data_IF_625419716483
#
_entry.id   IF_625419716483
#
_cell.length_a   1.000
_cell.length_b   1.000
_cell.length_c   1.000
_cell.angle_alpha   90.00
_cell.angle_beta   90.00
_cell.angle_gamma   90.00
#
_symmetry.space_group_name_H-M   'P 1'
#
loop_
_entity.id
_entity.type
_entity.pdbx_description
1 polymer ?
#
# COMPACT_ATOMS: atom_id res chain seq x y z
N UNK A 1 27.53 -31.78 -40.24
CA UNK A 1 27.84 -30.67 -38.72
C UNK A 1 27.10 -30.94 -38.00
N UNK A 2 28.28 -31.11 -36.86
CA UNK A 2 27.35 -31.32 -35.44
C UNK A 2 27.56 -30.11 -34.61
N UNK A 3 26.72 -29.39 -34.48
CA UNK A 3 26.33 -28.18 -33.57
C UNK A 3 26.66 -28.47 -32.58
N UNK A 4 27.76 -27.95 -31.46
CA UNK A 4 28.29 -28.21 -30.16
C UNK A 4 27.15 -27.78 -28.91
N UNK A 5 27.08 -29.11 -28.32
CA UNK A 5 26.00 -28.94 -27.36
C UNK A 5 26.08 -28.22 -26.35
N UNK A 6 27.64 -27.58 -26.29
CA UNK A 6 28.60 -26.77 -25.49
C UNK A 6 28.46 -25.14 -25.62
N UNK A 7 27.90 -25.09 -26.73
CA UNK A 7 27.98 -23.58 -27.29
C UNK A 7 26.24 -23.06 -27.16
N UNK A 8 25.43 -23.88 -26.68
CA UNK A 8 23.62 -23.56 -26.46
C UNK A 8 23.73 -23.30 -24.73
N UNK A 9 24.78 -24.27 -24.23
CA UNK A 9 24.45 -24.13 -22.84
C UNK A 9 25.04 -23.09 -22.11
N UNK A 10 26.62 -22.30 -23.06
CA UNK A 10 26.88 -20.98 -22.62
C UNK A 10 26.22 -19.67 -22.97
N UNK A 11 25.39 -19.63 -24.34
CA UNK A 11 24.41 -18.52 -24.85
C UNK A 11 23.26 -18.63 -23.55
N UNK A 12 22.57 -19.45 -23.09
CA UNK A 12 21.68 -19.66 -21.86
C UNK A 12 22.12 -19.23 -20.87
N UNK A 13 23.52 -19.32 -20.55
CA UNK A 13 24.11 -18.84 -18.90
C UNK A 13 24.37 -17.53 -18.77
N UNK A 14 24.98 -17.10 -20.20
CA UNK A 14 24.74 -15.36 -20.49
C UNK A 14 23.86 -14.60 -20.36
N UNK A 15 22.39 -15.03 -20.98
CA UNK A 15 21.31 -14.47 -21.05
C UNK A 15 20.50 -14.04 -19.47
N UNK A 16 21.04 -15.47 -18.77
CA UNK A 16 20.54 -15.06 -17.05
C UNK A 16 21.25 -14.32 -16.34
N UNK A 17 22.48 -14.21 -16.47
CA UNK A 17 23.54 -13.17 -16.33
C UNK A 17 23.04 -11.44 -16.81
N UNK A 18 22.24 -11.47 -17.73
CA UNK A 18 22.47 -9.93 -18.10
C UNK A 18 20.63 -9.76 -17.84
N UNK A 19 20.10 -10.15 -17.16
CA UNK A 19 18.63 -10.22 -16.46
C UNK A 19 18.76 -9.77 -14.77
N UNK A 20 19.85 -9.98 -14.39
CA UNK A 20 19.94 -9.86 -12.88
C UNK A 20 20.85 -8.32 -12.92
N UNK A 21 21.37 -7.54 -13.81
CA UNK A 21 22.39 -6.49 -13.84
C UNK A 21 21.30 -5.22 -13.47
N UNK A 22 20.03 -5.10 -13.70
CA UNK A 22 18.93 -4.12 -12.91
C UNK A 22 18.91 -4.06 -11.69
N UNK A 23 19.06 -5.02 -10.86
CA UNK A 23 18.85 -5.40 -9.76
C UNK A 23 20.13 -4.95 -8.71
N UNK A 24 21.02 -5.23 -9.55
CA UNK A 24 22.89 -5.05 -8.67
C UNK A 24 23.00 -3.91 -8.18
N UNK A 25 23.55 -3.84 -6.82
CA UNK A 25 23.32 -2.45 -6.36
C UNK A 25 24.63 -1.31 -6.83
N UNK A 26 25.21 -1.36 -7.66
CA UNK A 26 26.14 -0.56 -8.75
C UNK A 26 25.08 -0.14 -10.18
N UNK A 27 24.06 -0.56 -9.70
CA UNK A 27 22.89 -0.35 -11.21
C UNK A 27 22.79 0.77 -10.88
N UNK A 28 22.12 1.75 -12.37
CA UNK A 28 21.52 3.01 -12.10
C UNK A 28 19.89 2.61 -11.85
N UNK A 29 19.70 1.93 -12.03
CA UNK A 29 18.37 1.60 -11.40
C UNK A 29 18.51 1.77 -9.79
N UNK A 30 19.27 0.95 -9.26
CA UNK A 30 19.31 0.55 -7.84
C UNK A 30 19.48 2.23 -7.12
N UNK A 31 21.10 2.76 -7.75
CA UNK A 31 21.23 4.41 -7.56
C UNK A 31 19.93 5.09 -7.49
N UNK A 32 19.11 5.00 -8.62
CA UNK A 32 17.87 5.94 -8.78
C UNK A 32 16.68 5.51 -7.27
N UNK A 33 16.66 4.59 -7.03
CA UNK A 33 15.75 3.73 -6.19
C UNK A 33 16.44 4.53 -4.72
N UNK A 34 17.80 4.38 -4.21
CA UNK A 34 17.66 5.33 -3.21
C UNK A 34 17.90 6.68 -3.04
N UNK A 35 18.64 7.58 -4.21
CA UNK A 35 18.19 8.75 -4.38
C UNK A 35 16.31 8.91 -4.00
N UNK A 36 15.77 8.40 -4.24
CA UNK A 36 13.98 8.02 -4.34
C UNK A 36 13.94 8.06 -2.51
N UNK A 37 14.36 7.06 -2.14
CA UNK A 37 14.24 6.75 -0.73
C UNK A 37 15.04 8.19 0.32
N UNK A 38 16.18 8.49 -0.20
CA UNK A 38 16.96 9.63 0.53
C UNK A 38 16.02 11.16 0.39
N UNK A 39 15.13 10.76 -0.89
CA UNK A 39 14.62 11.90 -0.72
C UNK A 39 13.57 12.67 0.11
N UNK A 40 12.57 11.12 0.15
CA UNK A 40 11.37 10.92 0.67
C UNK A 40 12.08 11.22 2.33
N UNK A 41 12.90 10.42 2.62
CA UNK A 41 13.46 10.25 4.29
C UNK A 41 13.94 11.72 4.63
N UNK A 42 14.33 12.42 3.55
CA UNK A 42 14.81 13.88 4.39
C UNK A 42 13.51 14.90 3.69
N UNK A 43 12.42 14.79 3.70
CA UNK A 43 10.92 15.39 3.25
C UNK A 43 10.71 15.42 4.68
N UNK A 44 10.32 17.35 4.77
CA UNK A 44 9.72 17.44 6.09
C UNK A 44 8.18 16.98 6.74
N UNK A 45 7.49 16.64 5.19
CA UNK A 45 6.05 16.00 5.39
C UNK A 45 6.09 14.98 6.20
N UNK A 46 7.13 13.99 5.46
CA UNK A 46 7.54 12.62 6.27
C UNK A 46 7.93 12.21 7.52
N UNK A 47 8.58 13.60 7.69
CA UNK A 47 9.48 13.63 9.28
C UNK A 47 8.28 14.06 10.35
N UNK A 48 7.42 14.71 10.00
CA UNK A 48 6.28 15.27 10.73
C UNK A 48 5.44 13.90 10.72
N UNK A 49 4.86 13.09 9.52
CA UNK A 49 4.17 12.19 10.01
C UNK A 49 4.58 10.86 10.61
N UNK A 50 6.30 10.94 10.69
CA UNK A 50 6.66 9.85 12.00
C UNK A 50 6.63 10.73 13.08
N UNK A 51 7.25 11.51 13.49
CA UNK A 51 6.77 12.02 14.78
C UNK A 51 5.40 11.63 15.52
N UNK A 52 4.25 11.99 14.48
CA UNK A 52 2.76 11.68 14.82
C UNK A 52 2.32 10.07 15.18
N UNK A 53 3.35 9.31 14.53
CA UNK A 53 3.47 7.78 14.85
C UNK A 53 4.01 7.87 16.19
N UNK A 54 5.33 7.91 16.51
CA UNK A 54 5.84 8.27 17.25
C UNK A 54 5.02 8.84 18.80
N UNK A 55 4.77 10.04 18.52
CA UNK A 55 3.70 10.34 19.91
C UNK A 55 2.67 9.51 20.45
N UNK A 56 2.15 8.94 19.25
CA UNK A 56 1.12 7.74 19.41
C UNK A 56 1.81 6.79 20.11
N UNK A 57 2.96 6.41 19.95
CA UNK A 57 3.30 4.67 20.18
C UNK A 57 3.62 5.30 21.70
N UNK A 58 3.80 6.77 21.77
CA UNK A 58 4.16 6.69 23.46
C UNK A 58 2.98 7.08 24.39
N UNK A 59 1.60 7.36 23.44
CA UNK A 59 0.62 7.36 24.46
C UNK A 59 -0.39 6.30 24.59
N UNK A 60 0.04 5.19 25.80
CA UNK A 60 -0.57 4.33 26.18
C UNK A 60 -1.97 4.57 25.94
N UNK A 61 -3.01 5.77 26.49
CA UNK A 61 -4.35 6.09 26.29
C UNK A 61 -4.79 5.64 24.97
N UNK A 62 -4.10 6.71 23.84
CA UNK A 62 -4.56 6.56 23.01
C UNK A 62 -4.34 4.83 22.11
N UNK A 63 -3.30 4.31 22.61
CA UNK A 63 -3.06 2.64 21.94
C UNK A 63 -3.76 1.90 22.35
N UNK A 64 -4.09 1.88 23.65
CA UNK A 64 -5.31 0.91 24.30
C UNK A 64 -6.55 1.00 23.64
N UNK A 65 -7.06 2.77 23.64
CA UNK A 65 -8.44 2.53 22.88
C UNK A 65 -8.78 2.45 21.47
N UNK A 66 -7.12 2.72 20.52
CA UNK A 66 -7.32 2.15 19.04
C UNK A 66 -7.17 0.87 19.02
N UNK A 67 -6.66 0.11 20.03
CA UNK A 67 -6.29 -1.39 20.06
C UNK A 67 -8.16 -2.20 19.89
N UNK A 68 -8.91 -1.47 21.33
CA UNK A 68 -9.77 -1.72 21.58
C UNK A 68 -11.02 -1.76 20.92
N UNK A 69 -11.20 -0.67 20.27
CA UNK A 69 -12.46 -0.42 18.83
C UNK A 69 -11.69 -1.33 17.48
N UNK A 70 -10.27 -1.37 17.51
CA UNK A 70 -9.89 -2.45 16.26
C UNK A 70 -10.65 -3.56 16.23
N UNK A 71 -10.42 -4.42 17.91
CA UNK A 71 -10.83 -5.63 18.22
C UNK A 71 -12.07 -5.67 18.01
N UNK A 72 -12.82 -4.77 18.21
CA UNK A 72 -14.57 -4.53 18.45
C UNK A 72 -15.12 -4.56 17.12
N UNK A 73 -14.35 -3.66 16.11
CA UNK A 73 -14.16 -3.96 14.78
C UNK A 73 -14.39 -5.32 13.78
N UNK A 74 -12.79 -5.95 14.09
CA UNK A 74 -12.76 -7.23 13.98
C UNK A 74 -13.95 -8.31 14.47
N UNK A 75 -14.26 -8.07 15.75
CA UNK A 75 -15.44 -9.42 16.14
C UNK A 75 -16.80 -8.53 15.09
N UNK A 76 -17.27 -7.55 15.14
CA UNK A 76 -18.42 -7.32 14.05
C UNK A 76 -18.47 -7.63 12.88
N UNK A 77 -16.95 -7.55 12.16
CA UNK A 77 -17.04 -8.38 11.00
C UNK A 77 -17.11 -9.45 10.52
N UNK A 78 -16.26 -10.19 12.09
CA UNK A 78 -16.72 -11.95 11.80
C UNK A 78 -17.90 -12.44 11.70
N UNK A 79 -18.19 -11.43 12.97
CA UNK A 79 -19.95 -12.14 12.86
C UNK A 79 -20.43 -11.77 12.13
N UNK A 80 -20.14 -10.72 10.88
CA UNK A 80 -21.03 -10.74 10.03
C UNK A 80 -20.47 -11.36 8.53
N UNK A 81 -19.62 -12.19 8.57
CA UNK A 81 -19.15 -12.73 7.43
C UNK A 81 -19.76 -14.23 7.72
N UNK A 82 -19.46 -14.76 9.14
CA UNK A 82 -20.60 -15.96 9.95
C UNK A 82 -22.34 -15.94 9.66
N UNK A 83 -22.61 -14.63 9.24
CA UNK A 83 -24.10 -14.27 8.80
C UNK A 83 -25.18 -14.59 9.96
N UNK A 84 -24.11 -14.16 11.47
CA UNK A 84 -24.92 -14.17 12.41
C UNK A 84 -25.46 -12.63 12.65
N UNK A 85 -26.64 -12.79 13.57
CA UNK A 85 -26.83 -11.21 14.04
C UNK A 85 -26.22 -9.98 14.44
N UNK A 86 -26.18 -8.78 14.19
CA UNK A 86 -25.67 -7.77 15.01
C UNK A 86 -26.60 -7.66 15.90
N UNK A 87 -26.15 -7.53 17.53
CA UNK A 87 -27.20 -6.70 17.94
C UNK A 87 -26.78 -5.24 18.16
N UNK A 88 -27.78 -4.61 17.89
CA UNK A 88 -27.44 -2.84 17.63
C UNK A 88 -26.79 -2.38 18.87
N UNK A 89 -26.93 -3.30 20.31
CA UNK A 89 -25.96 -2.85 21.39
C UNK A 89 -24.85 -2.75 21.19
N UNK A 90 -23.85 -3.93 20.25
CA UNK A 90 -22.54 -4.14 20.23
C UNK A 90 -22.28 -2.83 18.65
N UNK A 91 -23.12 -2.75 18.25
CA UNK A 91 -22.75 -1.49 17.13
C UNK A 91 -23.04 -0.21 17.59
N UNK A 92 -23.92 0.15 18.76
CA UNK A 92 -23.60 1.41 19.47
C UNK A 92 -22.75 1.13 20.12
N UNK A 93 -22.29 0.53 21.21
CA UNK A 93 -21.19 0.34 21.86
C UNK A 93 -19.62 0.42 20.83
N UNK A 94 -19.80 0.22 19.73
CA UNK A 94 -18.23 0.22 18.80
C UNK A 94 -18.16 1.72 18.44
N UNK A 95 -19.82 2.28 17.89
CA UNK A 95 -19.47 3.46 17.23
C UNK A 95 -19.49 4.35 18.21
N UNK A 96 -19.93 4.42 20.00
CA UNK A 96 -19.02 5.06 20.51
C UNK A 96 -17.93 5.15 21.09
N UNK A 97 -17.13 4.00 21.04
CA UNK A 97 -15.61 4.08 21.43
C UNK A 97 -14.52 4.46 20.11
N UNK A 98 -15.24 4.42 19.12
CA UNK A 98 -14.88 5.36 17.63
C UNK A 98 -14.99 6.58 17.98
N UNK A 99 -16.17 6.86 18.34
CA UNK A 99 -16.44 8.45 18.22
C UNK A 99 -15.23 8.99 19.10
N UNK A 100 -15.22 8.26 20.56
CA UNK A 100 -14.21 8.57 21.42
C UNK A 100 -12.88 8.56 20.75
N UNK A 101 -12.19 7.77 20.59
CA UNK A 101 -11.45 7.26 19.47
C UNK A 101 -10.91 8.68 18.76
N UNK A 102 -11.65 8.70 18.28
CA UNK A 102 -11.43 9.81 17.05
C UNK A 102 -11.50 11.63 17.51
N UNK A 103 -11.69 11.54 18.90
CA UNK A 103 -11.95 12.87 19.62
C UNK A 103 -10.60 13.17 20.23
N UNK A 104 -9.55 12.25 20.60
CA UNK A 104 -9.05 11.77 21.00
C UNK A 104 -7.23 12.57 19.93
N UNK A 105 -7.25 13.86 20.31
CA UNK A 105 -5.98 14.41 18.93
C UNK A 105 -4.79 13.39 19.11
N UNK A 106 -4.32 12.71 19.62
CA UNK A 106 -3.05 11.82 19.37
C UNK A 106 -3.57 10.80 18.34
N UNK A 107 -4.74 10.34 18.73
CA UNK A 107 -5.33 9.12 18.18
C UNK A 107 -5.88 9.54 16.83
N UNK A 108 -6.22 10.14 16.60
CA UNK A 108 -6.44 11.03 15.01
C UNK A 108 -5.35 11.57 14.13
N UNK A 109 -4.10 11.66 14.89
CA UNK A 109 -3.34 12.84 14.51
C UNK A 109 -2.68 11.05 13.58
N UNK A 110 -2.25 10.44 14.30
CA UNK A 110 -2.23 8.79 14.27
C UNK A 110 -2.62 8.27 12.69
N UNK A 111 -3.92 8.19 13.08
CA UNK A 111 -4.55 7.80 11.47
C UNK A 111 -4.60 8.42 10.76
N UNK A 112 -4.36 9.72 10.40
CA UNK A 112 -4.57 10.49 9.74
C UNK A 112 -2.72 10.52 8.95
N UNK A 113 -2.23 10.21 9.59
CA UNK A 113 -0.36 9.97 9.51
C UNK A 113 -0.08 8.08 9.00
N UNK A 114 -0.86 7.38 8.99
CA UNK A 114 -1.07 6.03 8.51
C UNK A 114 -1.59 5.86 7.42
N UNK A 115 -2.90 6.81 7.66
CA UNK A 115 -3.71 7.00 5.55
C UNK A 115 -2.09 8.25 4.73
N UNK A 116 -1.55 9.01 5.41
CA UNK A 116 -0.86 9.11 4.19
C UNK A 116 0.45 8.30 3.87
N UNK A 117 1.10 7.68 4.61
CA UNK A 117 2.07 7.01 4.79
C UNK A 117 1.62 5.62 3.64
N UNK A 118 0.68 5.18 3.39
CA UNK A 118 -0.19 4.42 2.88
C UNK A 118 -0.11 4.87 1.15
N UNK A 119 -0.50 6.33 1.63
CA UNK A 119 -0.81 7.16 0.53
C UNK A 119 0.04 7.28 -0.50
N UNK A 120 1.34 7.77 0.21
CA UNK A 120 2.89 7.70 -0.60
C UNK A 120 3.36 5.90 -0.84
N UNK A 121 3.29 5.26 0.04
CA UNK A 121 3.46 3.62 -0.74
C UNK A 121 2.97 3.22 -2.01
N UNK A 122 1.74 3.56 -1.95
CA UNK A 122 0.72 3.21 -3.10
C UNK A 122 0.91 3.83 -4.18
N UNK A 123 1.29 5.21 -3.92
CA UNK A 123 1.60 6.06 -5.46
C UNK A 123 2.98 6.16 -5.99
N UNK A 124 3.99 5.81 -5.40
CA UNK A 124 5.33 5.38 -5.97
C UNK A 124 5.44 3.94 -5.80
N UNK A 125 4.42 2.39 -5.81
CA UNK A 125 4.42 1.37 -6.10
C UNK A 125 3.80 1.44 -7.45
N UNK A 126 2.46 2.51 -7.79
CA UNK A 126 1.73 2.56 -8.61
C UNK A 126 2.66 3.18 -9.66
N UNK A 127 3.38 4.45 -9.65
CA UNK A 127 4.09 4.58 -10.52
C UNK A 127 5.22 3.21 -11.33
N UNK A 128 6.18 3.00 -10.38
CA UNK A 128 6.96 1.71 -10.74
C UNK A 128 5.88 0.99 -11.31
N UNK A 129 4.45 0.25 -10.99
CA UNK A 129 4.34 -0.93 -12.00
C UNK A 129 3.84 -0.27 -13.27
N UNK A 130 3.30 0.94 -13.00
CA UNK A 130 2.97 1.14 -14.28
C UNK A 130 4.37 1.72 -15.82
N UNK A 131 5.32 2.33 -14.87
CA UNK A 131 6.34 1.97 -15.70
C UNK A 131 6.96 0.83 -15.91
N UNK A 132 6.84 -0.39 -15.28
CA UNK A 132 7.00 -1.67 -16.32
C UNK A 132 5.75 -2.24 -17.01
N UNK A 133 5.01 -2.24 -16.84
CA UNK A 133 3.56 -2.26 -17.79
C UNK A 133 3.94 -1.37 -19.24
N UNK A 134 4.03 -0.07 -19.03
CA UNK A 134 4.28 0.52 -20.52
C UNK A 134 5.12 1.10 -20.97
N UNK A 135 6.36 0.31 -20.43
CA UNK A 135 8.09 0.48 -20.95
C UNK A 135 8.46 2.08 -21.21
N UNK A 136 7.55 3.16 -20.11
CA UNK A 136 7.90 4.30 -20.06
C UNK A 136 7.35 5.02 -19.33
N UNK A 137 7.92 6.21 -18.43
CA UNK A 137 7.40 6.99 -17.29
C UNK A 137 6.06 7.41 -17.57
N UNK A 138 5.15 6.87 -16.50
CA UNK A 138 3.74 7.46 -16.85
C UNK A 138 3.32 8.86 -17.02
N UNK A 139 2.41 9.20 -17.78
CA UNK A 139 1.69 10.63 -17.81
C UNK A 139 1.45 11.15 -17.13
N UNK A 140 0.56 12.43 -16.69
CA UNK A 140 -0.87 12.38 -15.49
C UNK A 140 -1.90 11.26 -16.38
N UNK A 141 -2.14 11.75 -17.50
CA UNK A 141 -3.69 11.33 -18.34
C UNK A 141 -3.50 9.56 -17.98
N UNK A 142 -2.17 8.63 -18.26
CA UNK A 142 -2.26 7.62 -18.03
C UNK A 142 -2.25 7.36 -16.90
N UNK A 143 -1.98 8.09 -15.51
CA UNK A 143 -2.35 8.06 -13.90
C UNK A 143 -4.20 8.38 -13.86
N UNK A 144 -4.57 9.08 -14.20
CA UNK A 144 -5.95 9.50 -14.43
C UNK A 144 -6.69 8.42 -15.10
N UNK A 145 -6.60 7.56 -16.05
CA UNK A 145 -6.70 6.54 -16.60
C UNK A 145 -7.04 4.76 -15.42
N UNK A 146 -5.72 4.79 -15.07
CA UNK A 146 -5.55 3.86 -14.26
C UNK A 146 -6.66 4.07 -12.79
N UNK A 147 -6.73 5.56 -12.78
CA UNK A 147 -7.59 5.68 -11.17
C UNK A 147 -8.85 5.09 -11.82
N UNK A 148 -9.69 5.59 -12.92
CA UNK A 148 -11.22 5.63 -13.28
C UNK A 148 -12.03 3.77 -13.43
N UNK A 149 -10.60 3.23 -14.05
CA UNK A 149 -11.04 1.91 -14.12
C UNK A 149 -11.72 1.09 -12.92
N UNK A 150 -12.47 1.65 -11.83
CA UNK A 150 -12.59 0.72 -11.09
C UNK A 150 -14.35 0.73 -10.96
N UNK A 151 -15.17 1.08 -11.96
CA UNK A 151 -16.72 0.96 -12.12
C UNK A 151 -17.03 1.13 -13.04
N UNK A 152 -17.09 -0.46 -13.78
CA UNK A 152 -18.13 -0.89 -14.76
C UNK A 152 -18.25 -2.26 -14.38
N UNK A 153 -19.37 -2.62 -13.30
CA UNK A 153 -19.43 -3.63 -13.54
C UNK A 153 -21.15 -4.34 -13.77
N UNK A 154 -20.97 -4.63 -15.10
CA UNK A 154 -21.93 -5.26 -15.15
C UNK A 154 -23.77 -4.76 -15.71
N UNK A 155 -23.67 -4.58 -16.98
CA UNK A 155 -24.48 -3.82 -17.45
C UNK A 155 -25.23 -5.32 -18.48
N UNK A 156 -25.76 -6.32 -17.61
CA UNK A 156 -26.82 -7.38 -16.95
C UNK A 156 -28.17 -6.90 -18.44
N UNK A 157 -27.88 -7.02 -19.43
CA UNK A 157 -29.46 -6.98 -20.46
C UNK A 157 -30.12 -8.17 -20.32
N UNK A 158 -30.91 -8.32 -19.88
CA UNK A 158 -32.48 -9.34 -20.18
C UNK A 158 -32.79 -8.52 -20.54
N UNK A 159 -33.20 -9.06 -22.19
CA UNK A 159 -34.10 -9.02 -23.01
C UNK A 159 -34.72 -10.51 -23.36
N UNK A 160 -36.22 -10.54 -23.11
CA UNK A 160 -36.88 -11.78 -23.63
C UNK A 160 -38.65 -11.60 -22.72
#
# INVERSE_FOLDING_TARGET
>A
MKVDESTIARSASYAYLTTMNLLEDDSVVMSKVRDLCAGIAQDQEYQDLLAQVEKFLGDDEARLSYQSVHEAGQQLNQKQQAGLELPESEIAAFEQARAQLLANPVASDFMKAQQSLETIQMTVSRFVGMTLELGRVPTPEDIAQASGGGCCGGEGGGGG
#
